data_IF_075313149606
#
_entry.id   IF_075313149606
#
_cell.length_a   1.000
_cell.length_b   1.000
_cell.length_c   1.000
_cell.angle_alpha   90.00
_cell.angle_beta   90.00
_cell.angle_gamma   90.00
#
_symmetry.space_group_name_H-M   'P 1'
#
loop_
_entity.id
_entity.type
_entity.pdbx_description
1 polymer ?
#
# COMPACT_ATOMS: atom_id res chain seq x y z
N UNK A 1 13.49 -9.46 -8.01
CA UNK A 1 12.75 -7.77 -7.28
C UNK A 1 11.26 -7.63 -7.73
N UNK A 2 10.37 -7.69 -6.97
CA UNK A 2 8.85 -7.67 -7.57
C UNK A 2 8.83 -6.42 -8.39
N UNK A 3 7.97 -6.24 -9.63
CA UNK A 3 7.76 -5.29 -10.37
C UNK A 3 7.03 -4.14 -9.49
N UNK A 4 7.61 -2.75 -10.07
CA UNK A 4 7.46 -1.70 -9.19
C UNK A 4 6.48 -0.56 -10.15
N UNK A 5 5.36 -0.66 -10.37
CA UNK A 5 4.47 0.02 -11.15
C UNK A 5 3.63 1.09 -10.23
N UNK A 6 4.02 2.21 -10.49
CA UNK A 6 3.94 3.97 -10.05
C UNK A 6 2.25 4.04 -11.16
N UNK A 7 1.54 3.72 -10.14
CA UNK A 7 -0.18 4.33 -10.75
C UNK A 7 -0.52 5.45 -9.56
N UNK A 8 -1.05 6.92 -10.39
CA UNK A 8 -1.47 7.75 -9.18
C UNK A 8 -2.28 7.05 -8.60
N UNK A 9 -2.43 7.54 -6.73
CA UNK A 9 -3.62 6.56 -6.55
C UNK A 9 -4.79 7.55 -6.74
N UNK A 10 -5.54 8.75 -7.17
CA UNK A 10 -6.04 9.59 -7.75
C UNK A 10 -6.74 8.59 -8.86
N UNK A 11 -6.17 8.56 -9.43
CA UNK A 11 -6.52 7.29 -11.03
C UNK A 11 -6.92 5.60 -10.19
N UNK A 12 -6.96 5.42 -8.92
CA UNK A 12 -7.32 4.19 -8.38
C UNK A 12 -8.56 4.22 -7.81
N UNK A 13 -9.59 4.31 -8.18
CA UNK A 13 -11.22 4.42 -7.19
C UNK A 13 -11.14 2.85 -6.68
N UNK A 14 -10.68 2.10 -6.89
CA UNK A 14 -10.98 0.86 -6.04
C UNK A 14 -10.25 1.20 -4.64
N UNK A 15 -9.18 2.13 -4.16
CA UNK A 15 -8.84 2.17 -3.10
C UNK A 15 -9.72 2.48 -2.01
N UNK A 16 -11.09 3.18 -2.37
CA UNK A 16 -11.98 3.31 -1.33
C UNK A 16 -12.89 2.95 -1.12
N UNK A 17 -13.10 1.91 -2.30
CA UNK A 17 -14.16 0.92 -2.46
C UNK A 17 -13.67 -0.36 -1.85
N UNK A 18 -14.19 -0.47 -0.52
CA UNK A 18 -13.72 -2.07 0.67
C UNK A 18 -14.44 -3.22 -0.09
N UNK A 19 -15.08 -2.91 -0.74
CA UNK A 19 -15.74 -4.37 -1.66
C UNK A 19 -15.01 -4.23 -3.05
N UNK A 20 -14.19 -4.14 -3.23
CA UNK A 20 -13.12 -4.12 -4.24
C UNK A 20 -11.72 -4.79 -3.14
N UNK A 21 -11.66 -3.87 -2.09
CA UNK A 21 -10.35 -4.41 -1.57
C UNK A 21 -10.60 -5.67 -0.66
N UNK A 22 -11.92 -5.85 -0.28
CA UNK A 22 -12.03 -7.43 -0.32
C UNK A 22 -11.98 -8.60 -1.32
N UNK A 23 -11.70 -8.60 -2.41
CA UNK A 23 -11.35 -9.40 -3.39
C UNK A 23 -10.55 -9.25 -3.30
N UNK A 24 -9.55 -8.81 -2.86
CA UNK A 24 -7.77 -8.86 -3.08
C UNK A 24 -7.01 -10.07 -2.43
N UNK A 25 -5.75 -10.35 -2.71
CA UNK A 25 -5.08 -11.25 -2.05
C UNK A 25 -4.75 -10.25 -0.50
N UNK A 26 -5.07 -11.04 0.58
CA UNK A 26 -4.10 -10.28 2.26
C UNK A 26 -2.52 -9.26 1.67
N UNK A 27 -1.76 -9.89 1.03
CA UNK A 27 -0.46 -10.08 1.09
C UNK A 27 -0.30 -8.51 0.19
N UNK A 28 -1.36 -8.00 -0.63
CA UNK A 28 -1.62 -6.88 -1.06
C UNK A 28 -1.77 -5.44 0.14
N UNK A 29 -1.86 -5.91 1.21
CA UNK A 29 -2.17 -4.93 2.48
C UNK A 29 -0.78 -4.91 3.09
N UNK A 30 -0.56 -3.75 3.77
CA UNK A 30 0.00 -4.05 5.20
C UNK A 30 -0.85 -3.99 6.22
N UNK A 31 -2.06 -3.85 6.67
CA UNK A 31 -3.21 -4.78 7.64
C UNK A 31 -3.69 -5.74 6.95
N UNK A 32 -3.24 -6.99 6.82
CA UNK A 32 -4.23 -8.44 5.84
C UNK A 32 -5.46 -8.53 6.43
N UNK A 33 -5.80 -8.20 7.78
CA UNK A 33 -6.76 -8.59 8.17
C UNK A 33 -8.11 -7.62 8.13
N UNK A 34 -7.83 -6.68 7.97
CA UNK A 34 -8.79 -5.48 7.68
C UNK A 34 -8.74 -5.07 6.58
N UNK A 35 -8.21 -5.41 5.00
CA UNK A 35 -7.49 -5.45 3.69
C UNK A 35 -7.25 -3.67 3.86
N UNK A 36 -6.20 -3.27 5.25
CA UNK A 36 -5.92 -1.50 5.04
C UNK A 36 -4.78 -1.32 4.27
N UNK A 37 -4.26 -0.02 4.41
CA UNK A 37 -3.26 0.14 3.99
C UNK A 37 -2.37 -0.85 2.36
N UNK A 38 -3.78 -0.62 1.52
CA UNK A 38 -2.66 -1.35 0.35
C UNK A 38 -1.35 -0.55 -0.24
N UNK A 39 -0.60 -1.80 -0.62
CA UNK A 39 0.58 -1.17 -1.15
C UNK A 39 0.66 -2.10 -2.65
N UNK A 40 0.30 -2.48 -3.24
CA UNK A 40 0.33 -3.54 -4.72
C UNK A 40 -0.90 -2.50 -5.64
N UNK A 41 -0.19 -2.67 -6.49
CA UNK A 41 -1.55 -2.66 -7.79
C UNK A 41 -2.44 -4.14 -7.72
N UNK A 42 -3.68 -4.22 -8.48
CA UNK A 42 -4.39 -5.00 -8.71
C UNK A 42 -3.54 -6.52 -9.22
N UNK A 43 -2.34 -5.71 -9.82
CA UNK A 43 -1.21 -6.86 -11.03
C UNK A 43 -0.62 -7.97 -9.75
N UNK A 44 -0.27 -7.06 -8.89
CA UNK A 44 0.27 -7.68 -7.75
C UNK A 44 2.21 -6.89 -7.71
N UNK A 45 2.10 -5.97 -8.59
CA UNK A 45 3.46 -4.98 -8.41
C UNK A 45 3.07 -4.12 -7.69
N UNK A 46 4.33 -3.38 -6.96
CA UNK A 46 4.26 -2.77 -5.60
C UNK A 46 4.26 -1.14 -6.43
N UNK A 47 3.65 -0.27 -5.54
CA UNK A 47 3.22 1.18 -6.07
C UNK A 47 3.55 1.55 -4.51
N UNK A 48 4.58 2.95 -5.31
CA UNK A 48 5.24 3.85 -4.45
C UNK A 48 4.35 5.02 -3.61
N UNK A 49 2.91 5.12 -4.44
CA UNK A 49 2.39 6.19 -4.35
C UNK A 49 1.63 5.58 -2.93
N UNK A 50 1.05 4.42 -3.33
CA UNK A 50 0.60 3.65 -2.08
C UNK A 50 1.03 3.37 -0.66
N UNK A 51 2.55 3.28 -0.80
CA UNK A 51 3.54 3.07 0.34
C UNK A 51 3.21 4.18 0.90
N UNK A 52 3.67 5.66 0.55
CA UNK A 52 3.65 6.65 0.49
C UNK A 52 2.51 7.39 1.64
N UNK A 53 1.49 6.54 0.79
CA UNK A 53 0.19 6.95 1.63
C UNK A 53 0.01 6.16 2.57
N UNK A 54 -0.01 4.84 2.64
CA UNK A 54 0.35 4.42 4.02
C UNK A 54 0.76 4.40 4.97
N UNK A 55 1.92 5.36 4.45
CA UNK A 55 3.00 5.66 5.95
C UNK A 55 2.27 7.28 6.10
N UNK A 56 1.52 7.84 5.48
CA UNK A 56 1.11 9.15 6.26
C UNK A 56 0.17 8.96 7.20
N UNK A 57 -1.14 7.76 6.29
CA UNK A 57 -2.70 7.24 6.99
C UNK A 57 -2.28 6.85 8.45
N UNK A 58 -1.02 5.64 8.25
CA UNK A 58 -0.78 5.11 9.33
C UNK A 58 -0.74 6.38 10.52
N UNK A 59 0.54 7.22 10.47
CA UNK A 59 0.77 7.95 11.18
C UNK A 59 0.05 8.89 11.65
N UNK A 60 -0.93 9.06 10.86
CA UNK A 60 -2.29 10.32 11.41
C UNK A 60 -3.05 9.19 12.14
N UNK A 61 -3.25 7.77 12.47
CA UNK A 61 -4.01 7.20 12.54
C UNK A 61 -3.69 6.51 14.30
N UNK A 62 -1.93 6.58 14.51
CA UNK A 62 -1.50 6.18 15.48
C UNK A 62 -1.44 4.79 15.08
N UNK A 63 -1.50 4.05 13.84
CA UNK A 63 -0.93 2.76 14.27
C UNK A 63 0.54 2.28 13.64
N UNK A 64 1.48 2.82 14.57
CA UNK A 64 2.59 2.76 14.37
C UNK A 64 3.79 1.54 13.94
N UNK A 65 2.96 0.02 14.04
CA UNK A 65 3.44 -0.81 13.90
C UNK A 65 3.48 -0.75 12.02
N UNK A 66 2.21 -0.31 11.40
CA UNK A 66 1.92 -0.08 10.36
C UNK A 66 2.93 0.46 9.75
N UNK A 67 2.84 1.95 9.96
CA UNK A 67 3.97 2.89 9.65
C UNK A 67 5.42 2.75 10.05
N UNK A 68 6.02 2.21 10.30
CA UNK A 68 7.20 1.75 10.25
C UNK A 68 7.60 0.20 9.47
N UNK A 69 6.50 -0.96 8.95
CA UNK A 69 6.37 -1.16 8.13
C UNK A 69 6.32 -1.04 6.77
N UNK A 70 5.56 0.07 6.21
CA UNK A 70 5.20 0.93 5.18
C UNK A 70 6.79 1.89 4.76
N UNK A 71 7.12 2.38 5.92
CA UNK A 71 9.07 3.04 5.53
C UNK A 71 9.65 1.89 5.27
N UNK A 72 9.75 0.75 6.03
CA UNK A 72 10.63 -0.47 5.28
C UNK A 72 10.58 -1.23 3.95
N UNK A 73 9.32 -1.22 3.94
CA UNK A 73 8.49 -1.30 2.27
C UNK A 73 8.90 -0.01 1.43
N UNK A 74 9.21 1.03 2.11
CA UNK A 74 9.16 2.29 0.58
C UNK A 74 10.66 2.18 0.30
N UNK A 75 11.47 1.85 1.65
CA UNK A 75 12.98 1.85 1.44
C UNK A 75 13.55 0.72 0.30
N UNK A 76 13.26 -0.25 0.56
CA UNK A 76 13.37 -1.48 0.35
C UNK A 76 13.51 -1.67 -1.35
N UNK A 77 11.73 -0.78 -1.71
CA UNK A 77 11.35 -1.17 -2.85
C UNK A 77 11.32 0.13 -3.66
N UNK A 78 11.16 1.26 -3.27
CA UNK A 78 11.51 2.93 -3.41
C UNK A 78 12.30 3.36 -3.25
N UNK A 79 13.23 2.93 -2.53
CA UNK A 79 14.41 4.12 -1.68
C UNK A 79 15.31 4.44 -3.18
N UNK A 80 15.62 4.07 -3.80
CA UNK A 80 16.47 3.72 -5.25
C UNK A 80 16.25 4.91 -6.24
N UNK A 81 15.19 5.84 -6.44
CA UNK A 81 15.27 6.19 -7.87
C UNK A 81 14.29 7.89 -7.49
#
# INVERSE_FOLDING_TARGET
MPEVRNIPTDKLKWLDRESERQKLPEDYFLDPKNRRYPYKNKDGSINCYMLRAAIRLAGMHGDDSIKAKAEEFFQKYCGGK
#
